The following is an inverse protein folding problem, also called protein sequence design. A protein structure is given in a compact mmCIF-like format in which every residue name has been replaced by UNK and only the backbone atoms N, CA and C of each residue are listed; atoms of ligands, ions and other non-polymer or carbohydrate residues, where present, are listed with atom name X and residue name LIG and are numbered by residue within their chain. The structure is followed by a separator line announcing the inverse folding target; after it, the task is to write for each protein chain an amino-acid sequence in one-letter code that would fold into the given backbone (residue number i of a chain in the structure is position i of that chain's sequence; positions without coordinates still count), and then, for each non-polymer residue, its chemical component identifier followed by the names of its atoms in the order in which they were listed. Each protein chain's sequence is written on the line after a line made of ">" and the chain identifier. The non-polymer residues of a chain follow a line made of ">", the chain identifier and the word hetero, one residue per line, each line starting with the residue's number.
data_IF_712654336928
#
_entry.id   IF_712654336928
#
_cell.length_a   1.000
_cell.length_b   1.000
_cell.length_c   1.000
_cell.angle_alpha   90.00
_cell.angle_beta   90.00
_cell.angle_gamma   90.00
#
_symmetry.space_group_name_H-M   'P 1'
#
loop_
_entity.id
_entity.type
_entity.pdbx_description
1 polymer ?
#
# COMPACT_ATOMS: atom_id res chain seq x y z
N UNK A 1 31.68 -16.27 2.29
CA UNK A 1 31.66 -14.38 2.16
C UNK A 1 30.52 -14.74 1.44
N UNK A 2 29.57 -14.07 2.81
CA UNK A 2 28.30 -13.78 1.71
C UNK A 2 28.04 -12.67 0.95
N UNK A 3 28.31 -12.40 -0.10
CA UNK A 3 27.60 -10.70 -0.65
C UNK A 3 26.08 -10.54 -0.61
N UNK A 4 26.02 -9.61 0.73
CA UNK A 4 24.67 -9.18 0.93
C UNK A 4 24.48 -8.20 -0.62
N UNK A 5 23.93 -9.03 -1.65
CA UNK A 5 23.46 -7.93 -1.94
C UNK A 5 22.42 -7.19 -1.65
N UNK A 6 23.21 -5.37 -1.87
CA UNK A 6 22.52 -4.16 -0.98
C UNK A 6 21.00 -4.29 -2.34
N UNK A 7 19.91 -5.01 -1.08
CA UNK A 7 18.79 -4.38 -1.55
C UNK A 7 18.33 -2.58 -1.58
N UNK A 8 19.09 -2.49 -3.25
CA UNK A 8 18.87 -1.13 -3.86
C UNK A 8 17.17 -1.23 -3.53
N UNK A 9 16.27 -0.36 -2.91
CA UNK A 9 14.99 -0.38 -3.16
C UNK A 9 14.84 -0.17 -4.38
N UNK A 10 13.29 -0.43 -5.08
CA UNK A 10 13.16 -0.50 -6.58
C UNK A 10 12.97 1.10 -6.65
N UNK A 11 13.64 1.90 -7.36
CA UNK A 11 13.08 3.27 -7.87
C UNK A 11 11.63 3.25 -8.78
N UNK A 12 10.89 2.95 -7.58
CA UNK A 12 9.47 3.61 -8.01
C UNK A 12 9.06 4.92 -7.34
N UNK A 13 7.95 4.78 -8.82
CA UNK A 13 7.12 6.72 -8.06
C UNK A 13 5.16 6.12 -8.24
N UNK A 14 4.55 6.42 -7.82
CA UNK A 14 3.25 6.88 -8.37
C UNK A 14 3.08 7.11 -9.77
N UNK A 15 2.50 6.43 -10.64
CA UNK A 15 2.53 6.82 -12.07
C UNK A 15 1.09 7.97 -11.94
N UNK A 16 1.56 9.34 -12.47
CA UNK A 16 0.84 10.51 -12.42
C UNK A 16 -0.32 9.79 -13.71
N UNK A 17 0.27 9.06 -14.68
CA UNK A 17 -0.60 8.89 -16.36
C UNK A 17 -1.82 7.96 -15.48
N UNK A 18 -1.90 7.19 -14.63
CA UNK A 18 -2.87 6.32 -14.25
C UNK A 18 -3.94 6.78 -13.02
N UNK A 19 -3.25 7.70 -12.19
CA UNK A 19 -3.98 8.41 -11.20
C UNK A 19 -5.32 8.50 -11.20
N UNK A 20 -6.15 7.73 -10.55
CA UNK A 20 -7.78 8.59 -10.43
C UNK A 20 -7.92 9.63 -10.79
N UNK A 21 -8.98 10.40 -11.33
CA UNK A 21 -9.41 11.31 -11.68
C UNK A 21 -9.51 12.56 -10.19
N UNK A 22 -10.08 11.55 -9.08
CA UNK A 22 -10.25 12.26 -8.09
C UNK A 22 -8.87 11.89 -7.19
N UNK A 23 -7.65 12.05 -7.67
CA UNK A 23 -6.41 11.86 -6.82
C UNK A 23 -5.52 12.80 -7.40
N UNK A 24 -4.64 13.18 -6.68
CA UNK A 24 -3.75 13.85 -6.81
C UNK A 24 -2.40 13.04 -6.70
N UNK A 25 -1.10 13.33 -7.34
CA UNK A 25 0.48 12.71 -7.66
C UNK A 25 1.13 14.38 -7.47
N UNK A 26 2.02 14.55 -6.72
CA UNK A 26 3.32 14.96 -6.95
C UNK A 26 3.85 15.09 -8.30
N UNK A 27 4.69 16.24 -8.60
CA UNK A 27 5.14 16.23 -10.00
C UNK A 27 6.71 15.39 -9.83
N UNK A 28 7.21 15.03 -8.68
CA UNK A 28 8.16 13.98 -8.45
C UNK A 28 7.82 12.27 -8.47
N UNK A 29 6.15 12.39 -8.55
CA UNK A 29 5.54 11.24 -8.15
C UNK A 29 5.94 10.38 -7.01
N UNK A 30 6.10 11.30 -5.81
CA UNK A 30 6.60 10.91 -4.35
C UNK A 30 5.39 10.93 -3.75
N UNK A 31 4.27 11.78 -3.75
CA UNK A 31 3.54 12.00 -2.69
C UNK A 31 1.53 11.47 -3.68
N UNK A 32 0.92 10.76 -3.15
CA UNK A 32 -0.28 10.89 -3.74
C UNK A 32 -1.35 11.39 -2.52
N UNK A 33 -2.37 12.14 -2.93
CA UNK A 33 -3.16 12.44 -2.06
C UNK A 33 -4.79 12.02 -2.70
N UNK A 34 -5.86 12.24 -1.26
CA UNK A 34 -7.09 12.17 -2.09
C UNK A 34 -7.80 13.41 -1.48
N UNK A 35 -8.30 13.72 -3.20
CA UNK A 35 -8.60 15.01 -3.28
C UNK A 35 -10.33 14.77 -2.59
N UNK A 36 -11.03 16.47 -2.17
CA UNK A 36 -12.06 16.74 -2.10
C UNK A 36 -13.05 16.23 -3.52
N UNK A 37 -14.57 15.55 -3.37
CA UNK A 37 -15.07 15.38 -3.95
C UNK A 37 -15.08 16.60 -5.22
N UNK A 38 -15.32 17.23 -6.11
CA UNK A 38 -15.51 18.82 -6.66
C UNK A 38 -13.99 19.12 -7.25
N UNK A 39 -13.26 18.45 -6.94
CA UNK A 39 -11.83 18.95 -7.76
C UNK A 39 -10.94 18.19 -8.14
N UNK A 40 -11.85 17.68 -9.13
CA UNK A 40 -11.59 16.57 -10.47
C UNK A 40 -10.33 17.09 -11.27
N UNK A 41 -9.13 16.75 -11.60
CA UNK A 41 -8.21 17.41 -12.54
C UNK A 41 -8.71 16.60 -14.04
N UNK A 42 -9.46 17.74 -14.66
CA UNK A 42 -9.90 17.66 -16.02
C UNK A 42 -8.97 17.01 -17.04
N UNK A 43 -8.18 16.02 -17.10
CA UNK A 43 -7.31 15.47 -18.04
C UNK A 43 -7.85 14.08 -18.40
N UNK A 44 -8.09 14.36 -19.87
CA UNK A 44 -8.65 13.34 -20.36
C UNK A 44 -7.86 11.98 -21.12
N UNK A 45 -7.17 11.83 -19.89
CA UNK A 45 -5.98 10.71 -19.89
C UNK A 45 -6.67 9.47 -20.13
N UNK A 46 -6.73 8.59 -21.55
CA UNK A 46 -7.04 6.88 -21.17
C UNK A 46 -6.72 6.03 -20.57
N UNK A 47 -5.59 6.36 -19.97
CA UNK A 47 -4.77 5.71 -19.17
C UNK A 47 -5.49 5.73 -17.36
N UNK A 48 -6.24 6.54 -17.10
CA UNK A 48 -6.33 6.71 -15.76
C UNK A 48 -7.30 5.44 -15.53
N UNK A 49 -6.66 5.33 -13.99
CA UNK A 49 -7.64 4.12 -13.44
C UNK A 49 -9.51 4.91 -13.23
N UNK A 50 -10.54 4.23 -13.39
CA UNK A 50 -11.79 4.85 -13.53
C UNK A 50 -12.21 4.15 -12.15
N UNK A 51 -12.38 2.58 -12.08
CA UNK A 51 -13.00 2.18 -10.79
C UNK A 51 -11.81 2.11 -9.52
N UNK A 52 -10.21 1.64 -9.65
CA UNK A 52 -9.67 2.00 -8.51
C UNK A 52 -9.11 3.18 -8.17
N UNK A 53 -9.17 3.55 -6.93
CA UNK A 53 -9.57 4.78 -6.46
C UNK A 53 -7.91 5.07 -5.53
N UNK A 54 -6.77 5.20 -6.72
CA UNK A 54 -5.51 5.31 -6.47
C UNK A 54 -4.47 5.62 -7.34
N UNK A 55 -3.59 4.96 -7.47
CA UNK A 55 -2.31 5.34 -8.42
C UNK A 55 -1.77 4.11 -8.99
N UNK A 56 -1.10 3.59 -9.67
CA UNK A 56 -0.22 2.31 -9.98
C UNK A 56 0.99 2.39 -9.75
N UNK A 57 2.20 2.07 -9.19
CA UNK A 57 3.19 2.36 -9.09
C UNK A 57 3.98 2.62 -11.31
N UNK A 58 5.10 3.27 -11.36
CA UNK A 58 5.52 3.66 -12.39
C UNK A 58 6.34 2.09 -13.28
N UNK A 59 6.08 1.34 -12.31
CA UNK A 59 7.45 0.09 -12.85
C UNK A 59 6.79 -1.30 -12.27
N UNK A 60 6.67 -2.55 -12.93
CA UNK A 60 6.86 -3.22 -11.87
C UNK A 60 7.71 -3.77 -11.18
N UNK A 61 7.48 -4.93 -10.27
CA UNK A 61 8.05 -5.55 -9.57
C UNK A 61 8.05 -7.19 -9.98
N UNK A 62 9.68 -7.29 -10.90
CA UNK A 62 9.52 -9.00 -11.32
C UNK A 62 10.65 -9.93 -10.70
N UNK A 63 10.42 -11.30 -10.86
CA UNK A 63 11.31 -12.31 -10.80
C UNK A 63 12.16 -12.32 -11.72
N UNK A 64 13.57 -12.62 -11.33
CA UNK A 64 14.00 -12.67 -9.97
C UNK A 64 14.60 -11.32 -9.49
N UNK A 65 13.85 -11.09 -8.16
CA UNK A 65 14.40 -10.13 -7.47
C UNK A 65 14.02 -9.97 -5.75
N UNK A 66 14.35 -8.73 -5.06
CA UNK A 66 14.06 -8.66 -3.73
C UNK A 66 13.72 -7.49 -4.20
N UNK A 67 12.74 -7.12 -3.53
CA UNK A 67 12.50 -5.17 -3.50
C UNK A 67 11.93 -4.46 -2.12
N UNK A 68 12.74 -3.74 -1.77
CA UNK A 68 12.26 -3.35 -0.49
C UNK A 68 11.58 -1.68 -0.28
N UNK A 69 10.38 -1.73 -0.11
CA UNK A 69 10.17 0.52 -0.29
C UNK A 69 9.07 0.53 1.04
N UNK A 70 9.17 1.87 1.50
CA UNK A 70 8.45 2.03 2.55
C UNK A 70 7.23 3.02 2.08
N UNK A 71 6.51 3.36 2.72
CA UNK A 71 5.22 4.21 2.77
C UNK A 71 5.32 4.66 4.14
N UNK A 72 4.87 5.90 3.36
CA UNK A 72 4.34 6.98 5.11
C UNK A 72 3.14 7.68 4.66
N UNK A 73 1.38 7.11 5.85
CA UNK A 73 0.73 7.09 5.59
C UNK A 73 0.04 8.46 6.87
N UNK A 74 -0.01 9.94 6.29
CA UNK A 74 -0.48 10.90 7.29
C UNK A 74 -2.06 10.81 6.75
N UNK A 75 -3.10 10.42 7.91
CA UNK A 75 -4.09 10.74 7.33
C UNK A 75 -5.08 11.51 9.01
N UNK A 76 -6.41 12.45 8.62
CA UNK A 76 -6.89 12.83 9.59
C UNK A 76 -8.41 12.66 9.42
N UNK A 77 -9.13 12.10 10.04
CA UNK A 77 -10.18 11.53 10.29
C UNK A 77 -11.16 12.82 10.71
N UNK A 78 -12.26 13.49 9.16
CA UNK A 78 -12.77 14.82 9.30
C UNK A 78 -14.49 14.23 9.58
N UNK A 79 -14.66 13.04 9.48
CA UNK A 79 -16.28 12.53 10.29
C UNK A 79 -15.84 11.29 10.47
N UNK A 80 -17.19 10.95 11.25
CA UNK A 80 -16.78 9.57 12.08
C UNK A 80 -16.81 8.49 10.84
N UNK A 81 -16.18 7.49 10.56
CA UNK A 81 -15.93 6.07 9.65
C UNK A 81 -17.50 5.43 10.65
N UNK A 82 -17.51 4.54 9.87
CA UNK A 82 -18.53 3.14 9.43
C UNK A 82 -17.93 2.08 8.88
N UNK A 83 -18.83 1.24 9.14
CA UNK A 83 -18.07 -0.15 9.05
C UNK A 83 -17.91 -0.62 7.37
N UNK A 84 -18.17 0.33 6.15
CA UNK A 84 -17.90 0.30 4.97
C UNK A 84 -16.47 1.21 4.42
N UNK A 85 -16.03 2.20 5.59
CA UNK A 85 -14.94 3.10 5.15
C UNK A 85 -13.86 2.25 5.26
N UNK A 86 -13.22 1.93 4.42
CA UNK A 86 -12.16 1.39 3.85
C UNK A 86 -11.42 2.95 3.25
N UNK A 87 -9.88 3.42 4.20
CA UNK A 87 -9.68 4.30 4.64
C UNK A 87 -8.39 4.44 3.23
N UNK A 88 -7.37 4.03 3.38
CA UNK A 88 -6.15 3.33 2.28
C UNK A 88 -5.89 1.48 2.41
N UNK A 89 -5.73 1.33 1.38
CA UNK A 89 -4.85 0.39 0.42
C UNK A 89 -3.46 0.20 -0.16
N UNK A 90 -2.38 -0.61 0.23
CA UNK A 90 -1.19 -0.93 -0.42
C UNK A 90 -1.49 -2.25 -1.10
N UNK A 91 -1.35 -2.48 -2.43
CA UNK A 91 -1.55 -3.98 -2.84
C UNK A 91 -0.22 -4.18 -3.79
N UNK A 92 -0.48 -5.70 -3.90
CA UNK A 92 0.17 -6.28 -5.41
C UNK A 92 -0.20 -6.40 -5.92
N UNK A 93 -0.92 -6.40 -7.51
CA UNK A 93 -1.46 -6.60 -8.46
C UNK A 93 -0.72 -7.04 -9.63
N UNK A 94 -1.51 -8.03 -10.41
CA UNK A 94 -1.72 -7.83 -12.16
C UNK A 94 -1.65 -6.88 -12.64
N UNK A 95 -1.29 -5.99 -13.68
CA UNK A 95 -1.72 -4.54 -14.41
C UNK A 95 -3.15 -4.35 -14.72
N UNK A 96 -3.27 -5.22 -15.09
CA UNK A 96 -5.24 -5.50 -15.96
C UNK A 96 -6.16 -5.77 -14.89
N UNK A 97 -5.90 -5.86 -13.99
CA UNK A 97 -6.47 -6.84 -12.62
C UNK A 97 -6.97 -5.45 -12.10
N UNK A 98 -6.09 -4.55 -11.80
CA UNK A 98 -6.04 -3.23 -10.74
C UNK A 98 -7.16 -2.72 -10.84
N UNK A 99 -7.80 -2.63 -12.40
CA UNK A 99 -9.27 -1.18 -12.65
C UNK A 99 -10.44 -2.15 -12.37
N UNK A 100 -10.46 -3.33 -11.78
CA UNK A 100 -11.50 -4.37 -12.10
C UNK A 100 -12.91 -3.56 -11.28
N UNK A 101 -12.07 -3.15 -10.31
CA UNK A 101 -13.27 -3.18 -9.00
C UNK A 101 -12.21 -2.00 -8.13
N UNK A 102 -12.83 -1.43 -6.79
CA UNK A 102 -12.93 -0.30 -6.25
C UNK A 102 -11.42 -0.63 -5.39
N UNK A 103 -11.26 -1.85 -5.27
CA UNK A 103 -10.34 -2.19 -4.01
C UNK A 103 -10.11 -4.07 -4.90
N UNK A 104 -8.29 -4.24 -4.37
CA UNK A 104 -7.58 -5.16 -5.33
C UNK A 104 -7.79 -6.80 -4.12
N UNK A 105 -8.25 -6.37 -2.80
CA UNK A 105 -7.95 -7.22 -1.74
C UNK A 105 -8.70 -8.28 -2.05
N UNK A 106 -10.60 -8.39 -2.79
CA UNK A 106 -10.90 -9.61 -3.29
C UNK A 106 -10.37 -10.21 -4.36
N UNK A 107 -9.45 -9.83 -5.07
CA UNK A 107 -9.30 -10.63 -5.91
C UNK A 107 -7.76 -11.50 -5.89
N UNK A 108 -8.27 -13.21 -6.78
CA UNK A 108 -6.87 -13.87 -6.45
C UNK A 108 -5.43 -14.03 -7.00
N UNK A 109 -5.48 -12.72 -7.63
CA UNK A 109 -4.51 -12.10 -8.23
C UNK A 109 -3.38 -10.93 -7.39
N UNK A 110 -4.29 -10.73 -6.80
CA UNK A 110 -3.52 -9.35 -5.50
C UNK A 110 -3.47 -10.02 -3.65
N UNK A 111 -2.67 -9.28 -3.49
CA UNK A 111 -2.31 -9.19 -2.12
C UNK A 111 -2.38 -8.13 -1.50
N UNK A 112 -3.62 -7.35 -0.65
CA UNK A 112 -3.58 -6.15 0.12
C UNK A 112 -3.39 -6.27 1.39
N UNK A 113 -2.31 -4.84 1.68
CA UNK A 113 -2.08 -4.49 3.14
C UNK A 113 -3.43 -3.08 3.13
N UNK A 114 -4.27 -3.06 4.29
CA UNK A 114 -5.23 -1.85 3.99
C UNK A 114 -5.28 -1.33 5.14
N UNK A 115 -6.22 -0.43 5.88
CA UNK A 115 -6.75 0.05 6.58
C UNK A 115 -8.29 0.13 6.14
N UNK A 116 -9.41 -0.29 7.36
CA UNK A 116 -10.72 -0.16 7.36
C UNK A 116 -10.97 -0.21 9.02
N UNK A 117 -11.93 0.87 9.01
CA UNK A 117 -13.47 0.35 10.18
C UNK A 117 -13.15 -1.07 10.86
N UNK A 118 -13.09 -1.50 11.64
CA UNK A 118 -13.05 -2.90 12.06
C UNK A 118 -14.64 -3.06 13.13
N UNK A 119 -15.15 -3.65 13.06
CA UNK A 119 -16.68 -3.81 14.14
C UNK A 119 -16.29 -4.45 15.58
N UNK A 120 -14.95 -5.46 15.58
CA UNK A 120 -14.88 -6.28 16.21
C UNK A 120 -13.91 -5.08 17.66
N UNK A 121 -13.18 -4.02 17.04
CA UNK A 121 -12.58 -3.40 17.54
C UNK A 121 -13.14 -1.96 17.85
N UNK A 122 -14.24 -1.69 17.03
CA UNK A 122 -14.70 -0.41 17.04
C UNK A 122 -14.27 0.92 16.75
N UNK A 123 -13.02 0.24 15.77
CA UNK A 123 -11.72 1.40 15.59
C UNK A 123 -11.56 1.31 14.25
N UNK A 124 -10.48 2.06 13.46
CA UNK A 124 -9.75 1.92 12.26
C UNK A 124 -9.03 0.77 12.44
N UNK A 125 -8.62 -0.18 11.94
CA UNK A 125 -7.54 -1.56 11.91
C UNK A 125 -6.85 -1.72 10.78
N UNK A 126 -5.80 -2.24 10.54
CA UNK A 126 -4.93 -2.39 9.57
C UNK A 126 -5.55 -4.08 9.44
N UNK A 127 -5.37 -4.30 8.20
CA UNK A 127 -5.58 -5.75 7.77
C UNK A 127 -4.70 -6.18 6.10
N UNK A 128 -4.07 -7.66 7.01
CA UNK A 128 -3.60 -7.90 5.25
C UNK A 128 -4.45 -8.94 4.73
N UNK A 129 -5.14 -8.71 3.55
CA UNK A 129 -6.12 -9.44 2.59
C UNK A 129 -5.62 -10.01 0.97
N UNK A 130 -6.18 -11.43 0.64
CA UNK A 130 -5.96 -12.15 0.13
C UNK A 130 -7.32 -12.55 -0.69
N UNK A 131 -7.99 -12.63 -2.06
CA UNK A 131 -8.66 -13.24 -2.59
C UNK A 131 -9.88 -12.94 -1.71
N UNK A 132 -10.40 -12.10 -0.87
CA UNK A 132 -11.36 -11.62 -0.49
C UNK A 132 -11.03 -12.13 1.13
N UNK A 133 -10.27 -12.95 1.51
CA UNK A 133 -10.52 -13.23 2.79
C UNK A 133 -9.18 -12.65 3.68
N UNK A 134 -9.77 -12.19 4.71
CA UNK A 134 -8.87 -11.85 6.19
C UNK A 134 -7.63 -12.75 6.61
N UNK A 135 -6.74 -12.68 6.49
CA UNK A 135 -5.50 -13.28 7.10
C UNK A 135 -4.94 -12.69 8.01
N UNK A 136 -4.82 -11.65 8.33
CA UNK A 136 -4.20 -10.82 9.76
C UNK A 136 -5.30 -9.36 9.49
N UNK A 137 -5.23 -9.20 11.21
CA UNK A 137 -5.99 -7.59 11.63
C UNK A 137 -5.36 -7.29 12.80
N UNK A 138 -5.49 -5.75 13.26
CA UNK A 138 -4.80 -5.75 14.03
C UNK A 138 -5.61 -3.67 14.10
N UNK A 139 -5.74 -3.24 15.92
CA UNK A 139 -5.98 -2.20 15.90
C UNK A 139 -5.16 -0.96 15.33
N UNK A 140 -5.39 0.06 14.84
CA UNK A 140 -4.48 0.78 14.27
C UNK A 140 -4.79 2.22 15.00
N UNK A 141 -6.01 2.99 14.91
CA UNK A 141 -6.24 4.24 15.48
C UNK A 141 -7.73 4.56 15.87
N UNK A 142 -8.29 5.51 16.66
CA UNK A 142 -9.63 5.57 16.69
C UNK A 142 -10.56 5.98 15.14
N UNK A 143 -11.67 5.94 15.32
CA UNK A 143 -12.30 5.57 13.90
C UNK A 143 -13.18 7.54 13.89
N UNK A 144 -12.85 8.23 14.93
CA UNK A 144 -13.40 9.36 15.57
C UNK A 144 -12.82 10.33 14.93
N UNK A 145 -14.04 11.39 14.34
CA UNK A 145 -13.20 13.08 14.08
C UNK A 145 -12.81 13.74 14.70
N UNK A 146 -11.19 13.80 14.05
CA UNK A 146 -10.37 14.74 15.26
C UNK A 146 -9.48 13.87 14.55
N UNK A 147 -9.21 12.84 15.01
CA UNK A 147 -8.03 12.00 14.67
C UNK A 147 -7.17 12.14 13.73
N UNK A 148 -5.74 11.99 14.16
CA UNK A 148 -4.65 12.46 13.11
C UNK A 148 -3.75 11.94 13.54
N UNK A 149 -3.20 10.54 12.79
CA UNK A 149 -2.15 9.80 12.84
C UNK A 149 -1.36 9.70 11.37
N UNK A 150 0.16 9.93 12.13
CA UNK A 150 1.19 9.13 10.94
C UNK A 150 1.79 7.87 11.03
N UNK A 151 1.84 6.81 10.21
CA UNK A 151 2.21 5.55 10.04
C UNK A 151 3.24 5.44 9.23
N UNK A 152 4.06 4.73 9.43
CA UNK A 152 5.10 4.14 8.45
C UNK A 152 4.80 2.38 8.24
N UNK A 153 4.79 2.25 7.24
CA UNK A 153 4.76 0.76 6.39
C UNK A 153 5.58 0.29 5.57
N UNK A 154 6.87 -0.37 5.93
CA UNK A 154 7.82 -1.45 5.00
C UNK A 154 7.20 -2.69 4.19
N UNK A 155 7.41 -2.63 2.93
CA UNK A 155 7.00 -4.10 2.08
C UNK A 155 8.19 -4.32 1.24
N UNK A 156 8.66 -6.02 2.11
CA UNK A 156 9.43 -6.79 1.56
C UNK A 156 9.28 -7.75 0.55
N UNK A 157 9.25 -7.56 -0.67
CA UNK A 157 8.84 -8.70 -1.82
C UNK A 157 10.22 -9.56 -2.00
N UNK A 158 10.29 -10.58 -2.10
CA UNK A 158 10.95 -11.60 -2.33
C UNK A 158 11.15 -12.38 -2.96
N UNK A 159 11.03 -12.46 -4.49
CA UNK A 159 10.20 -12.67 -5.77
C UNK A 159 10.56 -14.10 -5.79
N UNK A 160 11.77 -15.39 -5.04
CA UNK A 160 12.09 -16.39 -5.52
C UNK A 160 11.71 -17.14 -4.22
N UNK A 161 11.61 -16.33 -3.22
CA UNK A 161 10.94 -16.84 -2.49
C UNK A 161 9.08 -17.18 -2.02
N UNK A 162 8.55 -16.27 -3.21
CA UNK A 162 6.98 -16.57 -3.46
C UNK A 162 6.50 -15.43 -2.14
N UNK A 163 7.36 -14.81 -1.37
CA UNK A 163 7.04 -14.03 -0.39
C UNK A 163 6.71 -12.35 -0.40
N UNK A 164 5.87 -11.81 0.38
CA UNK A 164 5.74 -10.29 0.64
C UNK A 164 5.88 -10.53 2.06
N UNK A 165 6.73 -9.48 3.13
CA UNK A 165 6.59 -9.20 4.14
C UNK A 165 6.04 -8.03 4.27
N UNK A 166 4.94 -7.47 5.45
CA UNK A 166 4.55 -6.28 5.85
C UNK A 166 5.26 -5.91 7.39
N UNK A 167 5.61 -4.90 7.00
CA UNK A 167 6.43 -4.19 8.16
C UNK A 167 5.52 -3.19 9.04
N UNK A 168 5.19 -3.01 10.62
CA UNK A 168 5.01 -2.06 10.91
C UNK A 168 6.54 -1.47 11.09
N UNK A 169 6.72 -0.30 10.47
CA UNK A 169 8.35 0.48 10.59
C UNK A 169 7.98 1.18 12.09
N UNK A 170 6.63 2.19 11.90
CA UNK A 170 6.56 3.15 13.65
C UNK A 170 6.43 2.20 15.08
N UNK A 171 5.90 1.00 14.83
CA UNK A 171 6.39 -0.13 15.88
C UNK A 171 7.47 -0.82 15.96
N UNK A 172 8.29 -0.65 14.77
CA UNK A 172 9.34 -1.78 14.60
C UNK A 172 9.10 -3.07 14.44
N UNK A 173 8.17 -3.55 14.34
CA UNK A 173 7.56 -5.05 13.79
C UNK A 173 7.28 -5.54 13.09
N UNK A 174 7.47 -7.15 12.35
CA UNK A 174 7.04 -7.42 11.70
C UNK A 174 5.53 -7.53 11.88
N UNK A 175 4.21 -7.16 10.60
CA UNK A 175 2.96 -7.37 11.03
C UNK A 175 2.50 -8.77 10.17
N UNK A 176 2.68 -9.19 8.84
CA UNK A 176 2.48 -10.60 8.94
C UNK A 176 3.36 -11.17 7.04
N UNK A 177 3.22 -11.86 7.04
CA UNK A 177 4.22 -12.09 6.17
C UNK A 177 3.25 -13.15 5.08
N UNK A 178 2.83 -12.67 3.24
CA UNK A 178 2.21 -13.55 2.45
C UNK A 178 3.06 -14.55 2.34
N UNK A 179 2.41 -15.77 1.53
CA UNK A 179 3.29 -17.05 0.97
C UNK A 179 2.78 -17.44 0.06
N UNK A 180 3.28 -18.06 -0.74
CA UNK A 180 2.91 -18.93 -2.28
C UNK A 180 2.62 -17.86 -3.07
N UNK A 181 3.28 -16.80 -3.20
CA UNK A 181 2.66 -15.50 -4.08
C UNK A 181 2.72 -15.96 -5.58
N UNK A 182 1.84 -15.99 -5.96
CA UNK A 182 1.80 -16.11 -7.52
C UNK A 182 2.70 -14.91 -8.46
N UNK A 183 4.12 -14.94 -8.36
CA UNK A 183 4.79 -14.05 -9.43
C UNK A 183 5.50 -14.72 -10.45
N UNK A 184 4.88 -15.88 -11.16
CA UNK A 184 5.26 -15.83 -12.73
C UNK A 184 5.40 -14.87 -13.18
N UNK A 185 3.98 -13.96 -13.33
CA UNK A 185 4.38 -12.69 -14.14
C UNK A 185 4.57 -11.54 -13.60
N UNK A 186 4.93 -10.18 -13.36
CA UNK A 186 5.06 -9.27 -12.70
C UNK A 186 4.22 -8.70 -12.05
N UNK A 187 4.20 -8.55 -10.75
CA UNK A 187 3.64 -7.84 -9.65
C UNK A 187 3.76 -6.15 -10.01
N UNK A 188 2.66 -5.45 -9.73
CA UNK A 188 2.45 -4.01 -9.71
C UNK A 188 2.23 -3.34 -8.31
N UNK A 189 3.03 -2.70 -7.68
CA UNK A 189 2.45 -2.25 -6.43
C UNK A 189 1.36 -0.77 -6.90
N UNK A 190 0.57 -0.82 -6.00
CA UNK A 190 -0.95 -0.03 -6.34
C UNK A 190 -1.13 0.57 -4.82
N UNK A 191 -1.75 1.63 -5.11
CA UNK A 191 -1.83 3.00 -3.51
C UNK A 191 -3.29 3.08 -3.93
N UNK A 192 -4.16 2.85 -2.72
CA UNK A 192 -5.89 3.52 -3.13
C UNK A 192 -5.34 4.33 -1.55
N UNK A 193 -5.85 5.72 -2.27
CA UNK A 193 -6.70 6.23 -1.29
C UNK A 193 -8.14 6.80 -1.22
N UNK A 194 -8.88 6.34 -0.19
CA UNK A 194 -10.75 6.15 -0.31
C UNK A 194 -10.93 7.64 0.78
N UNK A 195 -12.58 8.09 0.25
CA UNK A 195 -13.07 8.36 1.05
C UNK A 195 -12.94 10.08 1.71
N UNK A 196 -12.64 10.70 0.60
CA UNK A 196 -12.17 12.16 1.06
C UNK A 196 -12.65 13.24 1.45
N UNK A 197 -14.40 12.94 1.58
CA UNK A 197 -15.51 13.36 2.08
C UNK A 197 -15.46 13.45 3.98
N UNK A 198 -14.45 12.10 4.45
CA UNK A 198 -14.44 11.81 5.92
C UNK A 198 -12.84 11.62 6.12
N UNK A 199 -12.11 11.41 5.37
CA UNK A 199 -10.50 11.08 5.92
C UNK A 199 -9.89 12.05 4.31
N UNK A 200 -8.82 12.80 5.49
CA UNK A 200 -7.97 13.55 4.81
C UNK A 200 -6.64 12.38 4.38
N UNK A 201 -6.12 11.76 3.45
CA UNK A 201 -5.15 11.05 3.16
C UNK A 201 -3.76 11.74 2.49
N UNK A 202 -2.67 11.67 2.97
CA UNK A 202 -1.31 12.33 1.90
C UNK A 202 -0.54 10.44 2.21
N UNK A 203 -0.58 9.80 1.37
CA UNK A 203 0.88 8.46 1.34
C UNK A 203 2.24 9.27 0.46
N UNK A 204 3.38 8.75 1.65
CA UNK A 204 4.61 9.62 0.97
C UNK A 204 5.46 8.16 0.76
N UNK A 205 5.96 7.66 -0.48
CA UNK A 205 6.78 6.96 -0.81
C UNK A 205 8.15 7.26 -0.87
N UNK A 206 9.06 6.39 0.17
CA UNK A 206 10.37 5.87 0.01
C UNK A 206 10.99 5.15 -0.83
N UNK A 207 11.36 5.39 -1.93
CA UNK A 207 12.43 4.21 -2.29
C UNK A 207 13.72 4.33 -2.84
N UNK A 208 14.40 3.42 -3.84
CA UNK A 208 15.78 3.99 -4.11
C UNK A 208 16.90 4.47 -2.93
N UNK A 209 17.29 5.44 -3.41
CA UNK A 209 18.68 6.35 -2.61
C UNK A 209 17.56 6.42 -1.33
N UNK A 210 16.80 6.80 -1.11
CA UNK A 210 16.30 7.08 0.05
C UNK A 210 15.67 6.17 1.01
N UNK A 211 16.02 4.87 0.51
CA UNK A 211 16.00 3.50 1.37
C UNK A 211 18.02 3.56 1.85
N UNK A 212 18.09 4.05 3.07
CA UNK A 212 19.67 4.43 3.74
C UNK A 212 20.36 2.27 4.07
N UNK A 213 19.16 1.99 4.83
CA UNK A 213 19.29 0.66 5.22
C UNK A 213 18.39 -0.05 5.33
N UNK A 214 17.73 -1.55 5.15
CA UNK A 214 16.72 -2.45 5.92
C UNK A 214 16.90 -2.09 7.14
N UNK A 215 15.71 -1.70 8.25
CA UNK A 215 15.92 -1.60 9.87
C UNK A 215 16.09 -3.18 10.20
N UNK A 216 16.74 -2.58 11.19
CA UNK A 216 17.76 -4.26 11.88
C UNK A 216 16.37 -5.42 12.33
N UNK A 217 15.39 -4.39 12.97
CA UNK A 217 14.31 -5.43 13.47
C UNK A 217 14.03 -6.22 12.10
N UNK A 218 13.99 -6.26 11.05
CA UNK A 218 13.54 -6.94 10.03
C UNK A 218 14.72 -8.25 9.47
N UNK A 219 15.47 -7.70 10.05
CA UNK A 219 17.09 -8.75 9.64
C UNK A 219 16.49 -10.34 10.72
N UNK A 220 16.53 -10.11 11.44
CA UNK A 220 16.23 -11.05 12.88
C UNK A 220 14.53 -11.80 12.61
N UNK A 221 14.29 -11.72 11.86
CA UNK A 221 13.47 -12.93 11.05
C UNK A 221 14.11 -14.37 10.50
N UNK A 222 15.38 -14.67 10.55
CA UNK A 222 15.85 -15.73 9.47
C UNK A 222 16.28 -16.51 10.27
N UNK A 223 16.12 -16.55 11.91
CA UNK A 223 17.36 -17.28 12.53
C UNK A 223 16.60 -18.32 13.55
N UNK A 224 15.64 -18.60 13.25
CA UNK A 224 14.41 -19.54 14.17
C UNK A 224 13.94 -20.34 13.13
N UNK A 225 14.86 -21.68 12.80
CA UNK A 225 14.39 -22.92 12.35
C UNK A 225 14.93 -23.89 12.89
#
# INVERSE_FOLDING_TARGET
>A
MNIFLLILGPNITFDSNTVHQYRDVSDDGKVLKNQSIGQASISSNERRLKNYRGAISTRPLKSPGKYYFEVIIDYRINKPLDNVNFVFEIGFSRRNDVDIGHYVYDQSTAWSFCAQQCDEHKQLCQWCRHNGRNLAHAPLSPATAGTRTQVTYGFLLETEQKKLTVFDCTFKKKFYTFHNMDISRPVWPVFGCHWPSKVKIEMTLKTGSEIIAIPNFMRTSSTMA
#
